data_IF_533282783254
#
_entry.id   IF_533282783254
#
_cell.length_a   1.000
_cell.length_b   1.000
_cell.length_c   1.000
_cell.angle_alpha   90.00
_cell.angle_beta   90.00
_cell.angle_gamma   90.00
#
_symmetry.space_group_name_H-M   'P 1'
#
loop_
_entity.id
_entity.type
_entity.pdbx_description
1 polymer ?
#
# COMPACT_ATOMS: atom_id res chain seq x y z
N UNK A 1 -38.01 10.44 -42.22
CA UNK A 1 -36.82 9.40 -42.04
C UNK A 1 -37.11 8.10 -41.90
N UNK A 2 -36.57 7.10 -43.05
CA UNK A 2 -36.86 5.70 -43.05
C UNK A 2 -36.10 5.21 -42.03
N UNK A 3 -36.36 4.38 -41.16
CA UNK A 3 -35.53 3.24 -39.94
C UNK A 3 -33.98 2.75 -41.18
N UNK A 4 -33.45 2.90 -42.34
CA UNK A 4 -32.41 2.81 -43.02
C UNK A 4 -31.13 3.67 -42.97
N UNK A 5 -32.09 4.89 -42.51
CA UNK A 5 -31.17 6.12 -42.94
C UNK A 5 -30.85 6.35 -40.98
N UNK A 6 -31.52 5.86 -40.24
CA UNK A 6 -31.13 6.38 -38.94
C UNK A 6 -30.14 4.97 -38.58
N UNK A 7 -30.15 4.05 -39.49
CA UNK A 7 -29.02 2.81 -38.75
C UNK A 7 -27.73 3.16 -39.96
N UNK A 8 -27.88 4.04 -40.95
CA UNK A 8 -26.59 4.45 -41.75
C UNK A 8 -25.79 5.46 -40.88
N UNK A 9 -26.77 6.43 -40.27
CA UNK A 9 -26.29 7.46 -39.64
C UNK A 9 -25.35 6.83 -38.42
N UNK A 10 -25.85 5.57 -37.78
CA UNK A 10 -25.34 5.01 -36.68
C UNK A 10 -24.17 3.80 -36.81
N UNK A 11 -24.11 3.66 -37.90
CA UNK A 11 -22.61 2.75 -38.67
C UNK A 11 -21.68 3.98 -39.12
N UNK A 12 -22.26 5.39 -39.61
CA UNK A 12 -20.80 5.94 -39.89
C UNK A 12 -20.53 6.41 -38.54
N UNK A 13 -21.27 6.85 -37.76
CA UNK A 13 -20.75 7.21 -36.28
C UNK A 13 -19.53 6.37 -35.28
N UNK A 14 -20.22 5.49 -35.56
CA UNK A 14 -19.21 4.05 -35.10
C UNK A 14 -18.17 3.99 -35.85
N UNK A 15 -18.01 4.44 -37.18
CA UNK A 15 -16.81 4.65 -38.28
C UNK A 15 -15.82 5.83 -37.99
N UNK A 16 -15.98 6.74 -37.38
CA UNK A 16 -15.37 8.20 -37.21
C UNK A 16 -15.12 8.41 -35.70
N UNK A 17 -15.83 7.73 -34.50
CA UNK A 17 -15.43 8.06 -33.24
C UNK A 17 -14.76 7.17 -32.28
N UNK A 18 -13.09 7.36 -31.87
CA UNK A 18 -12.86 6.47 -31.07
C UNK A 18 -13.97 5.27 -29.55
N UNK A 19 -13.48 3.74 -29.68
CA UNK A 19 -14.52 3.49 -28.60
C UNK A 19 -14.55 3.81 -27.37
N UNK A 20 -13.41 5.28 -27.01
CA UNK A 20 -13.30 5.67 -25.93
C UNK A 20 -14.20 6.96 -25.86
N UNK A 21 -14.46 7.80 -27.20
CA UNK A 21 -15.70 9.34 -27.29
C UNK A 21 -16.43 8.18 -27.19
N UNK A 22 -17.22 7.42 -28.05
CA UNK A 22 -18.47 6.29 -27.53
C UNK A 22 -19.20 6.30 -26.38
N UNK A 23 -18.05 5.43 -25.84
CA UNK A 23 -18.01 5.47 -24.04
C UNK A 23 -18.15 6.40 -23.17
N UNK A 24 -17.56 7.30 -23.66
CA UNK A 24 -17.93 8.93 -22.94
C UNK A 24 -19.22 9.51 -22.91
N UNK A 25 -19.98 9.09 -24.34
CA UNK A 25 -21.66 9.63 -24.79
C UNK A 25 -22.42 8.58 -24.59
N UNK A 26 -21.91 7.49 -23.90
CA UNK A 26 -23.27 6.38 -23.65
C UNK A 26 -23.13 6.88 -22.14
N UNK A 27 -21.68 6.91 -21.16
CA UNK A 27 -21.51 7.21 -19.86
C UNK A 27 -22.18 8.78 -19.78
N UNK A 28 -23.15 9.05 -20.10
CA UNK A 28 -24.43 10.21 -19.85
C UNK A 28 -23.48 11.50 -18.38
N UNK A 29 -23.14 12.23 -19.09
CA UNK A 29 -22.42 12.67 -17.47
C UNK A 29 -23.23 12.64 -16.74
N UNK A 30 -23.24 12.10 -15.31
CA UNK A 30 -23.96 12.25 -13.91
C UNK A 30 -24.18 13.21 -14.05
N UNK A 31 -25.25 14.03 -13.94
CA UNK A 31 -25.59 15.69 -13.64
C UNK A 31 -25.03 15.47 -12.02
N UNK A 32 -23.79 16.53 -11.38
CA UNK A 32 -23.47 16.39 -9.83
C UNK A 32 -24.55 17.44 -9.58
N UNK A 33 -26.09 17.76 -8.97
CA UNK A 33 -26.33 18.11 -7.99
C UNK A 33 -25.71 18.98 -7.15
N UNK A 34 -25.70 20.25 -6.80
CA UNK A 34 -25.25 20.52 -5.38
C UNK A 34 -26.36 20.82 -4.52
N UNK A 35 -26.66 19.67 -3.96
CA UNK A 35 -28.10 19.36 -2.65
C UNK A 35 -27.40 20.18 -1.31
N UNK A 36 -28.35 20.55 -0.92
CA UNK A 36 -28.51 21.36 0.46
C UNK A 36 -27.60 19.98 1.76
N UNK A 37 -26.95 19.86 1.77
CA UNK A 37 -26.28 18.96 3.38
C UNK A 37 -27.10 18.99 4.07
N UNK A 38 -27.24 17.77 4.32
CA UNK A 38 -28.84 17.71 5.59
C UNK A 38 -27.86 17.52 7.12
N UNK A 39 -28.55 18.32 8.20
CA UNK A 39 -27.49 18.30 9.33
C UNK A 39 -26.55 19.36 9.72
N UNK A 40 -26.49 20.53 8.88
CA UNK A 40 -25.94 21.51 8.71
C UNK A 40 -26.06 22.48 10.03
N UNK A 41 -25.56 22.74 11.00
CA UNK A 41 -25.54 23.63 11.71
C UNK A 41 -25.20 24.81 11.20
N UNK A 42 -25.73 25.77 10.83
CA UNK A 42 -25.12 27.00 10.47
C UNK A 42 -25.67 28.31 11.45
N UNK A 43 -25.76 28.07 12.31
CA UNK A 43 -26.34 28.78 13.87
C UNK A 43 -25.60 29.45 14.32
N UNK A 44 -24.04 29.20 14.36
CA UNK A 44 -23.00 29.71 15.13
C UNK A 44 -22.61 30.77 14.24
N UNK A 45 -21.42 31.49 15.12
CA UNK A 45 -19.95 32.12 14.13
C UNK A 45 -19.53 31.29 13.24
N UNK A 46 -19.70 30.50 12.58
CA UNK A 46 -18.74 29.13 11.98
C UNK A 46 -17.73 30.22 11.03
N UNK A 47 -18.04 30.77 10.73
CA UNK A 47 -17.31 31.64 9.09
C UNK A 47 -15.79 32.37 10.09
N UNK A 48 -15.52 32.11 11.48
CA UNK A 48 -14.01 32.28 12.16
C UNK A 48 -13.74 31.18 12.22
N UNK A 49 -13.94 29.72 12.16
CA UNK A 49 -13.37 28.59 12.29
C UNK A 49 -13.50 28.31 10.85
N UNK A 50 -13.54 28.68 9.52
CA UNK A 50 -13.21 28.63 8.27
C UNK A 50 -11.86 28.85 7.90
N UNK A 51 -11.22 27.48 7.79
CA UNK A 51 -9.73 27.49 7.11
C UNK A 51 -9.59 27.49 5.57
N UNK A 52 -8.88 28.57 5.42
CA UNK A 52 -9.46 28.13 3.70
C UNK A 52 -7.92 27.15 3.10
N UNK A 53 -7.68 26.21 2.10
CA UNK A 53 -7.10 25.49 1.84
C UNK A 53 -6.42 25.48 0.03
N UNK A 54 -6.33 27.48 0.16
CA UNK A 54 -5.43 27.38 -1.06
C UNK A 54 -4.36 27.37 -1.39
N UNK A 55 -3.48 27.29 0.45
CA UNK A 55 -1.83 26.55 -0.15
C UNK A 55 -1.47 25.29 0.17
N UNK A 56 -2.80 24.45 -0.13
CA UNK A 56 -2.78 22.88 -0.66
C UNK A 56 -1.63 22.41 -1.67
N UNK A 57 -1.72 22.84 -2.78
CA UNK A 57 -0.57 22.62 -3.86
C UNK A 57 0.81 22.77 -3.72
N UNK A 58 1.15 23.67 -3.02
CA UNK A 58 2.21 24.50 -2.64
C UNK A 58 2.91 23.74 -1.40
N UNK A 59 1.84 23.62 -0.10
CA UNK A 59 2.10 22.49 0.79
C UNK A 59 2.63 21.02 0.37
N UNK A 60 1.95 20.70 -1.13
CA UNK A 60 2.13 19.38 -1.67
C UNK A 60 3.78 19.24 -1.90
N UNK A 61 3.92 20.26 -2.90
CA UNK A 61 5.05 20.17 -3.78
C UNK A 61 6.13 20.28 -2.38
N UNK A 62 5.88 21.09 -1.37
CA UNK A 62 6.87 21.37 -0.47
C UNK A 62 7.43 20.29 0.66
N UNK A 63 5.94 19.66 0.76
CA UNK A 63 6.55 18.00 1.36
C UNK A 63 6.96 17.33 0.36
N UNK A 64 6.68 17.34 -0.53
CA UNK A 64 7.79 16.44 -1.83
C UNK A 64 9.49 16.17 -1.76
N UNK A 65 9.69 17.43 -1.60
CA UNK A 65 10.85 18.60 -2.28
C UNK A 65 11.56 18.31 -0.79
N UNK A 66 11.44 18.13 0.35
CA UNK A 66 11.50 17.88 1.87
C UNK A 66 11.94 16.20 1.79
N UNK A 67 11.03 15.21 1.52
CA UNK A 67 11.17 14.27 1.27
C UNK A 67 12.35 13.70 0.19
N UNK A 68 12.27 14.14 -0.83
CA UNK A 68 13.62 14.29 -1.68
C UNK A 68 14.66 14.80 -0.82
N UNK A 69 15.11 16.06 -0.32
CA UNK A 69 15.86 16.19 0.43
C UNK A 69 16.64 15.29 1.76
N UNK A 70 15.30 14.60 2.33
CA UNK A 70 15.72 13.92 3.30
C UNK A 70 16.37 12.41 2.73
N UNK A 71 15.79 11.64 1.81
CA UNK A 71 16.38 11.00 1.12
C UNK A 71 17.51 10.96 0.66
N UNK A 72 17.79 12.21 0.14
CA UNK A 72 19.17 12.07 -0.30
C UNK A 72 20.36 12.08 0.87
N UNK A 73 20.40 12.58 1.64
CA UNK A 73 20.85 13.13 3.00
C UNK A 73 20.80 11.70 3.57
N UNK A 74 20.33 10.66 3.95
CA UNK A 74 20.11 9.31 4.67
C UNK A 74 20.48 8.05 3.74
N UNK A 75 20.91 8.57 2.42
CA UNK A 75 21.13 7.56 1.47
C UNK A 75 22.64 6.69 2.13
N UNK A 76 22.71 5.45 1.85
CA UNK A 76 21.89 4.47 1.32
C UNK A 76 20.58 3.69 2.35
N UNK A 77 20.04 4.59 3.40
CA UNK A 77 19.04 4.36 4.40
C UNK A 77 17.91 4.25 3.96
N UNK A 78 17.00 3.59 3.80
CA UNK A 78 15.46 3.71 3.44
C UNK A 78 15.12 4.69 4.15
N UNK A 79 14.36 5.82 3.26
CA UNK A 79 13.55 6.77 3.88
C UNK A 79 12.37 6.49 5.01
N UNK A 80 11.61 5.07 4.31
CA UNK A 80 10.80 4.91 5.36
C UNK A 80 11.30 3.50 6.66
N UNK A 81 10.61 3.81 8.05
CA UNK A 81 10.95 2.61 8.76
C UNK A 81 9.84 1.60 8.59
N UNK A 82 10.16 0.20 8.43
CA UNK A 82 9.34 -1.05 8.37
C UNK A 82 8.24 -0.87 9.27
N UNK A 83 7.06 -1.45 8.89
CA UNK A 83 5.91 -1.35 9.41
C UNK A 83 5.05 -2.89 8.81
N UNK A 84 4.23 -3.01 10.19
CA UNK A 84 3.88 -4.52 10.02
C UNK A 84 2.33 -4.38 9.11
N UNK A 85 1.87 -5.03 8.59
CA UNK A 85 0.79 -5.45 7.67
C UNK A 85 -0.52 -5.98 8.53
N UNK A 86 -1.67 -4.92 8.76
CA UNK A 86 -2.67 -5.17 9.93
C UNK A 86 -3.93 -5.13 9.28
N UNK A 87 -5.06 -6.00 9.17
CA UNK A 87 -6.39 -6.01 8.74
C UNK A 87 -6.94 -4.51 9.59
N UNK A 88 -8.10 -3.84 8.98
CA UNK A 88 -8.76 -3.22 9.33
C UNK A 88 -9.73 -3.44 10.14
N UNK A 89 -9.68 -3.00 11.71
CA UNK A 89 -11.09 -3.24 12.66
C UNK A 89 -12.30 -3.27 12.42
N UNK A 90 -12.97 -2.38 11.83
CA UNK A 90 -14.07 -2.32 11.16
C UNK A 90 -14.60 -3.34 10.68
N UNK A 91 -16.11 -3.78 10.62
CA UNK A 91 -16.60 -5.22 9.56
C UNK A 91 -16.57 -4.74 8.10
N UNK A 92 -16.74 -3.44 8.08
CA UNK A 92 -16.50 -2.97 6.55
C UNK A 92 -15.06 -3.33 5.86
N UNK A 93 -14.67 -2.63 6.72
CA UNK A 93 -13.23 -2.69 5.90
C UNK A 93 -12.13 -4.51 6.80
N UNK A 94 -12.40 -4.93 7.36
CA UNK A 94 -11.43 -6.05 7.68
C UNK A 94 -10.96 -6.57 6.70
N UNK A 95 -11.63 -6.93 5.87
CA UNK A 95 -11.11 -7.75 4.81
C UNK A 95 -9.80 -7.00 3.85
N UNK A 96 -9.73 -5.67 4.50
CA UNK A 96 -8.46 -5.13 3.58
C UNK A 96 -7.49 -4.66 4.51
N UNK A 97 -6.08 -5.10 3.66
CA UNK A 97 -4.89 -4.83 4.64
C UNK A 97 -4.01 -3.46 4.32
N UNK A 98 -3.94 -2.96 5.65
CA UNK A 98 -2.78 -1.71 5.79
C UNK A 98 -1.72 -1.74 6.49
N UNK A 99 -1.05 -0.66 6.59
CA UNK A 99 0.27 -0.66 7.21
C UNK A 99 -0.48 -0.29 8.27
N UNK A 100 0.18 -1.06 9.68
CA UNK A 100 -0.02 -0.44 11.10
C UNK A 100 1.13 -0.19 11.54
N UNK A 101 1.06 0.56 12.91
CA UNK A 101 1.97 1.43 13.53
C UNK A 101 3.13 0.80 13.67
N UNK A 102 2.98 -0.23 14.47
CA UNK A 102 4.55 -1.00 14.70
C UNK A 102 4.27 -2.69 15.07
N UNK A 103 5.46 -3.41 15.08
CA UNK A 103 5.20 -4.95 15.37
C UNK A 103 4.86 -5.32 16.81
N UNK A 104 4.33 -6.00 17.11
CA UNK A 104 3.91 -6.63 18.76
C UNK A 104 5.46 -6.99 19.01
N UNK A 105 5.12 -7.46 20.28
CA UNK A 105 6.77 -7.93 20.70
C UNK A 105 6.60 -9.80 20.61
N UNK A 106 5.61 -9.91 20.12
CA UNK A 106 5.14 -11.52 19.94
C UNK A 106 6.08 -11.87 18.37
N UNK A 107 5.14 -10.81 17.57
CA UNK A 107 5.93 -10.86 16.42
C UNK A 107 7.42 -11.04 16.34
N UNK A 108 7.98 -10.02 17.16
CA UNK A 108 9.41 -9.53 17.16
C UNK A 108 10.25 -11.28 17.95
N UNK A 109 9.61 -11.57 18.93
CA UNK A 109 9.69 -12.84 19.75
C UNK A 109 9.97 -14.31 18.55
N UNK A 110 8.81 -14.39 17.86
CA UNK A 110 8.83 -15.24 16.69
C UNK A 110 9.97 -15.27 15.75
N UNK A 111 9.95 -14.12 15.53
CA UNK A 111 11.04 -13.32 14.18
C UNK A 111 12.69 -13.64 15.00
N UNK A 112 13.37 -14.16 16.10
CA UNK A 112 14.23 -13.87 16.82
C UNK A 112 14.69 -12.47 16.50
N UNK A 113 14.20 -11.29 17.07
CA UNK A 113 14.70 -10.37 16.99
C UNK A 113 14.57 -9.41 18.29
N UNK A 114 15.53 -8.81 18.93
CA UNK A 114 15.15 -8.08 20.59
C UNK A 114 14.82 -6.71 19.61
N UNK A 115 13.42 -6.52 20.65
CA UNK A 115 13.05 -4.94 20.76
C UNK A 115 13.83 -3.68 20.60
N UNK A 116 15.01 -3.45 21.40
CA UNK A 116 16.17 -2.79 21.56
C UNK A 116 17.07 -2.41 19.81
N UNK A 117 17.29 -3.98 19.66
CA UNK A 117 17.67 -3.97 18.15
C UNK A 117 17.37 -3.99 16.90
N UNK A 118 15.71 -3.87 17.12
CA UNK A 118 14.62 -3.30 15.91
C UNK A 118 14.95 -2.06 15.83
N UNK A 119 14.65 -1.31 16.66
CA UNK A 119 14.69 0.36 16.82
C UNK A 119 15.77 0.79 16.24
N UNK A 120 16.73 0.29 16.37
CA UNK A 120 18.11 0.19 15.45
C UNK A 120 18.12 0.51 14.16
N UNK A 121 17.62 -0.90 13.67
CA UNK A 121 17.39 -1.32 12.24
C UNK A 121 16.32 -0.47 11.57
N UNK A 122 15.76 0.23 12.45
CA UNK A 122 14.44 1.10 11.43
C UNK A 122 12.91 0.14 11.55
N UNK A 123 13.13 -0.87 12.29
CA UNK A 123 11.59 -1.61 12.41
C UNK A 123 10.98 -0.87 13.63
N UNK A 124 9.84 -0.61 13.35
CA UNK A 124 8.71 0.07 14.09
C UNK A 124 8.51 -0.45 15.12
N UNK A 125 8.08 -1.05 16.63
CA UNK A 125 7.82 -1.31 17.94
C UNK A 125 6.62 -0.85 18.57
N UNK A 126 5.58 -1.46 18.46
CA UNK A 126 4.69 -1.21 18.82
C UNK A 126 3.78 -2.81 20.46
N UNK A 127 4.25 -1.73 21.65
CA UNK A 127 4.20 -2.78 22.23
C UNK A 127 2.35 -2.97 22.99
N UNK A 128 1.69 -2.11 22.60
CA UNK A 128 0.09 -1.92 22.87
C UNK A 128 -1.16 -2.57 21.85
N UNK A 129 -0.21 -3.18 20.90
CA UNK A 129 -0.69 -3.61 19.57
C UNK A 129 -0.89 -5.55 20.24
N UNK A 130 -1.96 -6.36 20.38
CA UNK A 130 -2.03 -7.70 20.99
C UNK A 130 -2.17 -8.29 18.97
N UNK A 131 -1.61 -9.45 19.13
CA UNK A 131 -2.06 -10.65 18.36
C UNK A 131 -3.00 -11.35 18.29
N UNK A 132 -4.36 -11.23 17.51
CA UNK A 132 -5.39 -12.01 17.81
C UNK A 132 -5.34 -13.31 16.79
N UNK A 133 -4.61 -13.08 15.75
CA UNK A 133 -5.22 -14.18 14.80
C UNK A 133 -3.11 -14.57 14.03
N UNK A 134 -3.00 -16.12 14.11
CA UNK A 134 -2.18 -16.75 14.07
C UNK A 134 -1.86 -16.15 12.48
N UNK A 135 -2.34 -16.21 11.75
CA UNK A 135 -2.18 -16.00 10.09
C UNK A 135 -1.33 -14.35 10.26
N UNK A 136 -2.43 -13.34 10.86
CA UNK A 136 -1.48 -12.12 10.47
C UNK A 136 -0.58 -11.86 11.82
N UNK A 137 0.05 -12.83 12.64
CA UNK A 137 1.45 -13.17 13.14
C UNK A 137 2.15 -13.51 12.15
N UNK A 138 2.21 -15.00 11.69
CA UNK A 138 2.78 -15.58 10.39
C UNK A 138 3.18 -14.67 9.66
N UNK A 139 2.32 -13.56 8.71
CA UNK A 139 2.62 -13.00 7.13
C UNK A 139 3.51 -11.66 8.13
N UNK A 140 3.50 -11.58 9.59
CA UNK A 140 4.15 -10.36 10.09
C UNK A 140 5.76 -10.60 10.40
N UNK A 141 5.85 -11.66 10.63
CA UNK A 141 6.92 -12.95 10.97
C UNK A 141 7.82 -12.84 9.60
N UNK A 142 7.05 -13.48 8.72
CA UNK A 142 7.50 -13.85 7.31
C UNK A 142 7.84 -12.04 6.98
N UNK A 143 7.42 -11.38 6.77
CA UNK A 143 7.83 -10.04 6.33
C UNK A 143 9.32 -9.20 7.30
N UNK A 144 9.47 -9.71 8.88
CA UNK A 144 10.56 -9.67 9.34
C UNK A 144 11.62 -10.32 9.13
N UNK A 145 11.21 -11.51 8.35
CA UNK A 145 12.52 -12.36 7.92
C UNK A 145 13.12 -11.97 6.59
N UNK A 146 11.99 -11.34 6.11
CA UNK A 146 12.28 -11.06 4.45
C UNK A 146 13.15 -9.42 4.47
N UNK A 147 12.74 -8.89 5.74
CA UNK A 147 13.60 -7.41 6.33
C UNK A 147 14.63 -7.94 6.88
N UNK A 148 15.10 -8.81 7.26
CA UNK A 148 16.02 -9.45 8.16
C UNK A 148 16.97 -9.74 7.70
N UNK A 149 16.73 -10.62 6.43
CA UNK A 149 17.56 -11.45 4.76
C UNK A 149 18.32 -10.50 4.20
N UNK A 150 17.67 -8.91 4.09
CA UNK A 150 18.22 -7.85 3.05
C UNK A 150 18.82 -7.18 4.15
N UNK A 151 18.69 -7.17 4.99
CA UNK A 151 19.40 -5.79 6.07
C UNK A 151 20.96 -6.10 5.75
N UNK A 152 21.63 -5.03 5.79
CA UNK A 152 23.10 -5.27 5.60
C UNK A 152 23.39 -3.98 6.84
N UNK A 153 24.12 -4.30 7.47
CA UNK A 153 24.74 -3.96 8.92
C UNK A 153 26.31 -3.60 8.63
N UNK A 154 26.35 -1.81 8.46
CA UNK A 154 27.65 -1.44 9.01
C UNK A 154 27.98 -1.22 9.84
N UNK A 155 29.32 -1.10 9.96
CA UNK A 155 29.83 -1.30 11.48
C UNK A 155 29.93 0.46 11.91
N UNK A 156 29.39 0.72 13.64
CA UNK A 156 29.23 1.71 14.69
C UNK A 156 30.55 2.54 14.25
N UNK A 157 31.85 1.11 14.28
CA UNK A 157 33.19 1.85 14.27
C UNK A 157 33.64 1.65 13.41
N UNK A 158 34.85 2.20 12.48
CA UNK A 158 35.21 1.55 11.25
C UNK A 158 36.47 0.83 11.72
N UNK A 159 36.68 0.96 13.43
CA UNK A 159 38.08 0.44 13.40
C UNK A 159 37.84 -0.75 14.17
N UNK A 160 36.57 -0.99 14.56
CA UNK A 160 36.68 -2.13 15.66
C UNK A 160 34.88 -3.03 14.95
N UNK A 161 34.83 -3.56 13.60
CA UNK A 161 33.81 -3.91 13.39
C UNK A 161 33.59 -5.49 14.04
N UNK A 162 32.13 -5.49 14.48
CA UNK A 162 31.82 -6.55 15.01
C UNK A 162 31.16 -7.61 14.18
N UNK A 163 31.60 -8.93 14.69
CA UNK A 163 31.02 -10.15 13.56
C UNK A 163 29.36 -10.00 12.97
N UNK A 164 29.85 -9.87 11.24
CA UNK A 164 28.24 -9.99 10.46
C UNK A 164 28.11 -8.57 10.40
N UNK A 165 29.13 -7.81 10.75
CA UNK A 165 29.02 -6.72 9.94
C UNK A 165 29.98 -6.15 8.40
N UNK A 166 29.36 -5.48 7.96
CA UNK A 166 30.33 -5.09 6.30
C UNK A 166 30.47 -4.03 6.44
N UNK A 167 31.84 -4.14 5.96
CA UNK A 167 32.72 -3.05 6.05
C UNK A 167 31.80 -1.51 5.39
N UNK A 168 31.96 -0.13 5.09
CA UNK A 168 31.62 0.31 4.71
C UNK A 168 32.53 0.42 3.34
N UNK A 169 31.73 0.63 2.14
CA UNK A 169 32.43 1.15 0.63
C UNK A 169 32.91 2.03 0.98
N UNK A 170 33.74 2.70 0.08
CA UNK A 170 34.09 4.21 -0.57
C UNK A 170 33.13 4.99 -1.16
N UNK A 171 33.48 5.92 -1.03
CA UNK A 171 32.22 7.12 -1.71
C UNK A 171 31.76 6.72 -3.03
N UNK A 172 33.26 6.55 -3.93
CA UNK A 172 33.32 6.33 -5.31
C UNK A 172 32.30 4.69 -5.87
N UNK A 173 32.58 4.06 -4.86
CA UNK A 173 31.63 2.67 -4.98
C UNK A 173 30.02 3.13 -4.91
N UNK A 174 30.20 3.61 -3.95
CA UNK A 174 28.13 4.75 -3.96
C UNK A 174 27.92 5.08 -4.62
N UNK A 175 28.77 6.02 -5.49
CA UNK A 175 28.27 6.89 -6.69
C UNK A 175 28.40 5.80 -8.03
N UNK A 176 29.52 4.88 -7.93
CA UNK A 176 29.31 3.83 -8.93
C UNK A 176 28.32 3.15 -9.26
N UNK A 177 27.81 2.15 -7.92
CA UNK A 177 26.62 1.45 -8.14
C UNK A 177 25.73 1.99 -8.19
N UNK A 178 24.71 1.92 -9.37
CA UNK A 178 23.61 2.50 -9.57
C UNK A 178 22.65 2.07 -8.07
N UNK A 179 22.79 3.18 -7.66
CA UNK A 179 21.81 2.75 -6.19
C UNK A 179 20.51 3.42 -6.64
N UNK A 180 19.79 2.30 -7.13
CA UNK A 180 18.74 2.34 -7.40
C UNK A 180 18.18 3.52 -6.55
N UNK A 181 17.07 4.29 -7.91
CA UNK A 181 16.53 5.61 -7.03
C UNK A 181 15.81 5.26 -6.14
N UNK A 182 16.12 5.83 -4.68
CA UNK A 182 15.51 5.47 -3.57
C UNK A 182 14.05 6.14 -3.65
N UNK A 183 13.20 4.89 -3.58
CA UNK A 183 11.45 5.20 -3.41
C UNK A 183 11.19 5.80 -2.50
N UNK A 184 11.25 7.06 -2.83
CA UNK A 184 10.59 8.39 -1.69
C UNK A 184 8.61 7.96 -1.29
N UNK A 185 8.25 7.41 -2.13
CA UNK A 185 6.92 7.01 -1.87
C UNK A 185 6.48 5.86 -1.38
N UNK A 186 7.03 4.57 -1.61
CA UNK A 186 6.95 3.61 -1.31
C UNK A 186 7.40 3.03 -0.03
N UNK A 187 6.69 2.48 0.79
CA UNK A 187 7.12 1.77 2.19
C UNK A 187 8.24 0.61 1.81
N UNK A 188 9.64 0.38 2.80
CA UNK A 188 10.13 -0.67 2.15
C UNK A 188 10.04 -1.83 1.88
N UNK A 189 8.97 -2.63 2.08
CA UNK A 189 8.78 -3.72 1.68
C UNK A 189 7.16 -3.52 1.60
N UNK A 190 6.69 -3.83 0.33
CA UNK A 190 4.74 -3.68 -0.27
C UNK A 190 4.54 -4.78 0.52
N UNK A 191 3.38 -4.47 0.28
CA UNK A 191 2.15 -4.99 1.07
C UNK A 191 1.40 -6.01 0.21
N UNK A 192 0.82 -6.99 0.47
CA UNK A 192 0.70 -8.10 0.02
C UNK A 192 -0.60 -7.60 -0.66
N UNK A 193 -0.94 -8.22 -2.11
CA UNK A 193 -2.13 -7.32 -2.71
C UNK A 193 -3.09 -8.83 -2.76
N UNK A 194 -4.18 -8.45 -2.44
CA UNK A 194 -5.09 -9.84 -2.47
C UNK A 194 -5.65 -9.34 -4.16
N UNK A 195 -5.72 -10.88 -4.75
CA UNK A 195 -6.13 -10.89 -5.91
C UNK A 195 -7.58 -10.65 -5.62
N UNK A 196 -8.23 -9.65 -6.49
CA UNK A 196 -9.74 -10.07 -6.32
C UNK A 196 -10.59 -10.92 -6.69
N UNK A 197 -9.75 -11.53 -8.09
CA UNK A 197 -10.57 -12.39 -9.55
C UNK A 197 -9.24 -13.56 -9.16
N UNK A 198 -10.07 -14.50 -9.65
CA UNK A 198 -8.66 -15.49 -10.16
C UNK A 198 -9.28 -15.73 -11.97
N UNK A 199 -8.48 -16.04 -12.18
CA UNK A 199 -9.07 -16.21 -13.49
C UNK A 199 -9.55 -17.44 -13.77
N UNK A 200 -10.66 -17.65 -14.72
CA UNK A 200 -10.94 -18.77 -15.19
C UNK A 200 -10.61 -20.06 -15.46
N UNK A 201 -10.69 -20.95 -14.76
CA UNK A 201 -10.33 -22.74 -14.92
C UNK A 201 -10.92 -23.29 -15.56
N UNK A 202 -10.34 -23.99 -16.37
CA UNK A 202 -11.39 -25.37 -16.67
C UNK A 202 -11.28 -26.29 -15.63
N UNK A 203 -12.70 -26.47 -15.66
CA UNK A 203 -13.26 -27.96 -14.57
C UNK A 203 -12.57 -28.85 -14.62
N UNK A 204 -11.92 -29.46 -14.08
CA UNK A 204 -11.44 -30.91 -14.22
C UNK A 204 -12.42 -31.74 -13.44
N UNK A 205 -12.21 -32.67 -14.49
CA UNK A 205 -13.13 -34.13 -14.41
C UNK A 205 -13.22 -34.63 -12.37
N UNK A 206 -12.44 -34.52 -11.70
CA UNK A 206 -12.24 -34.80 -10.39
C UNK A 206 -13.13 -33.81 -9.68
N UNK A 207 -12.96 -32.33 -9.71
CA UNK A 207 -13.90 -30.94 -9.58
C UNK A 207 -15.14 -31.90 -9.55
N UNK A 208 -15.75 -32.15 -10.94
CA UNK A 208 -16.95 -32.47 -11.42
C UNK A 208 -17.37 -33.69 -10.84
N UNK A 209 -16.56 -34.81 -10.60
CA UNK A 209 -17.15 -36.09 -10.09
C UNK A 209 -17.47 -36.12 -8.53
N UNK A 210 -16.55 -34.77 -7.08
CA UNK A 210 -16.68 -34.23 -6.49
C UNK A 210 -17.96 -34.05 -6.29
N UNK A 211 -19.09 -34.86 -5.16
CA UNK A 211 -19.94 -34.34 -4.57
C UNK A 211 -19.93 -33.92 -3.41
N UNK A 212 -19.39 -32.57 -3.42
CA UNK A 212 -19.15 -31.45 -2.19
C UNK A 212 -20.08 -31.20 -0.89
N UNK A 213 -21.56 -31.29 -1.65
CA UNK A 213 -22.64 -31.40 -0.61
C UNK A 213 -22.99 -32.56 0.33
N UNK A 214 -22.34 -33.80 -0.36
CA UNK A 214 -22.28 -34.57 0.79
C UNK A 214 -21.83 -34.71 1.59
N UNK A 215 -20.38 -34.25 1.34
CA UNK A 215 -19.56 -34.08 2.19
C UNK A 215 -19.62 -33.06 3.34
N UNK A 216 -19.66 -32.19 3.06
CA UNK A 216 -20.30 -31.15 3.95
C UNK A 216 -21.34 -31.07 4.67
N UNK A 217 -22.13 -32.05 4.36
CA UNK A 217 -23.26 -32.42 4.87
C UNK A 217 -22.94 -34.03 6.02
N UNK A 218 -21.62 -34.79 5.98
CA UNK A 218 -20.97 -35.83 6.74
C UNK A 218 -20.12 -34.83 8.08
N UNK A 219 -19.46 -33.72 8.11
CA UNK A 219 -19.17 -33.34 8.83
C UNK A 219 -19.93 -32.73 9.75
#
# INVERSE_FOLDING_TARGET
>A
MTGEETLNLLININRVLSPSLLLNILIGKMVKHNNVLPNVHLRKHWQRFVKSWFNQPARKQRRLLARQAKAAKIFPRPLEKLRPIVHSSTRKYNAKLRYGRGFTLQELKAAKVSPQFAQTVGIIVDHRRQDVSEEGLQLNVQRLESYKSKLILFPRRADKPKKGDIHDTTADKLKSAEAGKQNIHKHVIAKPVRKLREAAQKITKEQRDTKVYRKLRQL
#
